data_IF_360578917067
#
_entry.id   IF_360578917067
#
_cell.length_a   1.000
_cell.length_b   1.000
_cell.length_c   1.000
_cell.angle_alpha   90.00
_cell.angle_beta   90.00
_cell.angle_gamma   90.00
#
_symmetry.space_group_name_H-M   'P 1'
#
loop_
_entity.id
_entity.type
_entity.pdbx_description
1 polymer ?
#
# COMPACT_ATOMS: atom_id res chain seq x y z
N UNK A 1 -0.63 3.41 0.86
CA UNK A 1 -0.31 2.87 1.99
C UNK A 1 0.06 1.36 1.79
N UNK A 2 1.34 0.40 2.02
CA UNK A 2 1.39 -0.84 2.25
C UNK A 2 0.60 -0.97 3.50
N UNK A 3 0.26 -2.31 2.73
CA UNK A 3 -0.44 -3.32 3.93
C UNK A 3 0.50 -4.05 4.03
N UNK A 4 -0.16 -5.09 5.46
CA UNK A 4 0.57 -6.25 5.91
C UNK A 4 -0.15 -7.34 6.14
N UNK A 5 -0.28 -8.57 6.29
CA UNK A 5 -1.59 -9.35 6.79
C UNK A 5 -0.91 -9.76 8.06
N UNK A 6 -1.72 -9.48 9.12
CA UNK A 6 -1.14 -9.88 10.49
C UNK A 6 -1.38 -11.06 10.91
N UNK A 7 -2.51 -11.43 10.66
CA UNK A 7 -2.41 -13.06 10.42
C UNK A 7 -1.40 -13.71 10.12
N UNK A 8 -1.00 -13.89 8.93
CA UNK A 8 0.42 -14.76 8.65
C UNK A 8 1.66 -13.76 9.57
N UNK A 9 1.40 -12.77 10.13
CA UNK A 9 2.70 -12.56 11.18
C UNK A 9 2.67 -13.50 12.30
N UNK A 10 1.13 -13.52 12.76
CA UNK A 10 1.14 -13.99 13.93
C UNK A 10 1.42 -15.84 13.47
N UNK A 11 1.25 -16.36 12.72
CA UNK A 11 0.89 -17.70 12.31
C UNK A 11 2.59 -18.13 11.97
N UNK A 12 3.50 -16.97 11.41
CA UNK A 12 4.90 -17.64 11.30
C UNK A 12 5.73 -16.67 12.98
N UNK A 13 5.09 -16.34 13.43
CA UNK A 13 5.47 -15.92 14.75
C UNK A 13 6.66 -14.52 14.44
N UNK A 14 6.07 -13.74 13.66
CA UNK A 14 7.02 -12.81 13.04
C UNK A 14 6.18 -11.30 14.19
N UNK A 15 7.18 -10.60 14.39
CA UNK A 15 6.60 -9.15 14.82
C UNK A 15 6.28 -7.71 13.40
N UNK A 16 5.44 -6.76 13.58
CA UNK A 16 5.50 -5.70 12.44
C UNK A 16 6.42 -5.38 12.25
N UNK A 17 7.40 -5.11 10.89
CA UNK A 17 8.66 -4.96 10.69
C UNK A 17 8.99 -3.79 10.57
N UNK A 18 9.98 -2.59 11.10
CA UNK A 18 10.16 -1.33 11.39
C UNK A 18 11.45 -0.94 10.20
N UNK A 19 12.21 -1.96 10.05
CA UNK A 19 13.19 -1.51 8.95
C UNK A 19 13.46 -2.52 7.77
N UNK A 20 14.00 -2.24 6.91
CA UNK A 20 14.27 -2.84 5.35
C UNK A 20 14.37 -4.58 5.36
N UNK A 21 15.57 -4.57 6.12
CA UNK A 21 16.21 -6.17 7.06
C UNK A 21 15.12 -7.10 7.58
N UNK A 22 14.20 -6.30 8.45
CA UNK A 22 12.98 -7.09 9.09
C UNK A 22 11.96 -7.66 8.24
N UNK A 23 11.47 -6.64 7.45
CA UNK A 23 10.88 -6.79 6.30
C UNK A 23 11.17 -8.19 4.99
N UNK A 24 12.41 -7.79 4.78
CA UNK A 24 13.02 -9.09 4.17
C UNK A 24 13.08 -10.42 4.69
N UNK A 25 13.11 -10.43 6.40
CA UNK A 25 13.10 -11.80 6.65
C UNK A 25 11.37 -12.05 7.26
N UNK A 26 10.43 -10.92 7.05
CA UNK A 26 9.21 -11.40 7.22
C UNK A 26 8.31 -11.91 6.11
N UNK A 27 9.40 -11.16 4.74
CA UNK A 27 8.79 -11.75 3.42
C UNK A 27 9.27 -13.14 3.48
N UNK A 28 10.51 -13.45 3.61
CA UNK A 28 11.37 -15.01 4.10
C UNK A 28 10.10 -15.80 4.55
N UNK A 29 9.86 -15.47 5.67
CA UNK A 29 9.18 -16.31 6.66
C UNK A 29 7.40 -16.65 5.69
N UNK A 30 7.11 -15.84 5.25
CA UNK A 30 6.06 -16.12 4.47
C UNK A 30 5.94 -17.08 3.36
N UNK A 31 7.02 -16.64 2.93
CA UNK A 31 7.13 -17.58 1.56
C UNK A 31 7.53 -19.16 2.27
N UNK A 32 8.26 -19.03 3.13
CA UNK A 32 8.90 -20.65 3.56
C UNK A 32 8.02 -21.13 4.59
N UNK A 33 6.81 -20.64 4.52
CA UNK A 33 6.00 -21.49 5.81
C UNK A 33 4.71 -21.34 5.41
N UNK A 34 3.31 -21.98 5.32
CA UNK A 34 2.08 -21.96 5.40
C UNK A 34 1.57 -20.55 6.16
N UNK A 35 1.70 -19.79 5.62
CA UNK A 35 1.68 -18.49 6.45
C UNK A 35 0.47 -18.01 6.63
N UNK A 36 -0.80 -18.67 5.26
CA UNK A 36 -2.61 -18.18 5.41
C UNK A 36 -2.51 -19.27 6.06
N UNK A 37 -2.05 -20.68 6.49
CA UNK A 37 -2.69 -21.97 7.56
C UNK A 37 -3.61 -22.58 6.50
N UNK A 38 -3.84 -22.79 5.16
CA UNK A 38 -4.11 -23.30 4.13
C UNK A 38 -4.17 -24.70 4.29
N UNK A 39 -2.97 -24.64 4.26
CA UNK A 39 -2.52 -26.81 4.62
C UNK A 39 -1.46 -26.28 3.16
N UNK A 40 -1.68 -25.70 2.24
CA UNK A 40 -0.65 -25.32 0.82
C UNK A 40 0.84 -24.25 1.23
N UNK A 41 2.12 -24.63 1.85
CA UNK A 41 3.10 -23.55 1.75
C UNK A 41 3.94 -22.83 1.01
N UNK A 42 3.11 -23.29 -0.71
CA UNK A 42 3.98 -23.43 -2.16
C UNK A 42 2.92 -22.15 -2.51
N UNK A 43 1.72 -21.43 -2.38
CA UNK A 43 0.87 -20.30 -3.23
C UNK A 43 0.57 -19.08 -2.84
N UNK A 44 1.64 -19.22 -0.99
CA UNK A 44 2.12 -17.95 -0.58
C UNK A 44 2.76 -16.78 -1.41
N UNK A 45 1.84 -15.40 -1.61
CA UNK A 45 2.97 -14.39 -2.54
C UNK A 45 2.89 -13.25 -1.45
N UNK A 46 4.34 -13.28 -1.16
CA UNK A 46 4.94 -12.30 0.13
C UNK A 46 4.77 -10.96 0.04
N UNK A 47 4.86 -10.58 -1.53
CA UNK A 47 4.51 -9.37 -1.95
C UNK A 47 4.09 -9.30 -2.99
N UNK A 48 3.23 -8.51 -3.16
CA UNK A 48 2.39 -8.08 -4.59
C UNK A 48 2.05 -6.37 -4.14
N UNK A 49 1.19 -5.87 -5.68
CA UNK A 49 0.74 -4.46 -5.97
C UNK A 49 -0.10 -4.58 -7.03
N UNK A 50 -1.31 -3.65 -7.31
CA UNK A 50 -1.69 -3.62 -8.16
C UNK A 50 -0.67 -2.78 -9.22
N UNK A 51 -1.10 -3.11 -10.65
CA UNK A 51 0.13 -2.91 -11.75
C UNK A 51 -0.48 -1.59 -12.14
N UNK A 52 -1.35 -1.04 -12.53
CA UNK A 52 -1.73 -0.04 -12.33
C UNK A 52 -1.68 1.06 -11.46
N UNK A 53 -0.90 0.79 -10.55
CA UNK A 53 -0.89 2.12 -9.16
C UNK A 53 0.93 2.51 -9.15
N UNK A 54 1.30 1.91 -9.82
CA UNK A 54 3.14 1.81 -9.91
C UNK A 54 3.59 2.61 -8.52
N UNK A 55 3.25 1.95 -7.40
CA UNK A 55 3.64 2.39 -5.86
C UNK A 55 5.16 2.27 -5.50
N UNK A 56 5.63 0.93 -6.29
CA UNK A 56 6.78 0.66 -6.34
C UNK A 56 7.54 1.84 -5.94
N UNK A 57 8.16 2.76 -7.02
CA UNK A 57 8.54 3.99 -6.96
C UNK A 57 8.36 4.69 -5.48
N UNK A 58 7.41 4.51 -4.65
CA UNK A 58 7.13 5.41 -3.54
C UNK A 58 8.04 4.55 -2.06
N UNK A 59 8.37 3.17 -2.60
CA UNK A 59 9.45 2.38 -1.63
C UNK A 59 11.06 2.77 -1.92
N UNK A 60 11.29 3.95 -2.53
CA UNK A 60 12.43 4.25 -2.43
C UNK A 60 13.00 5.40 -1.57
N UNK A 61 11.42 5.97 -0.60
CA UNK A 61 11.15 6.74 0.95
C UNK A 61 11.68 6.14 1.81
N UNK A 62 12.14 4.32 1.48
CA UNK A 62 12.34 3.69 2.90
C UNK A 62 14.00 4.34 2.61
N UNK A 63 14.47 4.65 1.43
CA UNK A 63 16.31 4.92 2.05
C UNK A 63 16.46 6.38 1.60
N UNK A 64 15.10 7.02 2.13
CA UNK A 64 15.58 8.69 2.36
C UNK A 64 15.28 9.25 0.75
N UNK A 65 14.52 8.91 -0.04
CA UNK A 65 14.42 9.39 -1.44
C UNK A 65 12.87 9.37 -2.11
N UNK A 66 12.18 9.91 -1.26
CA UNK A 66 10.85 10.67 -1.26
C UNK A 66 10.51 10.86 -2.36
N UNK A 67 10.42 9.85 -3.58
CA UNK A 67 9.68 10.64 -4.89
C UNK A 67 8.07 10.29 -5.31
N UNK A 68 7.96 11.00 -6.37
CA UNK A 68 6.50 10.84 -6.98
C UNK A 68 6.74 9.31 -8.32
N UNK A 69 5.47 9.12 -8.45
CA UNK A 69 5.53 7.99 -9.64
C UNK A 69 5.87 8.78 -11.00
N UNK A 70 6.37 10.04 -11.04
CA UNK A 70 7.17 10.70 -12.03
C UNK A 70 8.78 11.04 -12.19
N UNK A 71 9.43 10.19 -10.41
CA UNK A 71 10.38 10.50 -10.81
C UNK A 71 10.80 11.81 -9.72
N UNK A 72 10.13 12.21 -9.79
CA UNK A 72 10.61 13.92 -8.85
C UNK A 72 10.30 13.92 -7.44
N UNK A 73 11.84 14.17 -6.86
CA UNK A 73 11.77 14.33 -5.65
C UNK A 73 11.83 16.28 -5.32
N UNK A 74 12.00 16.29 -3.89
CA UNK A 74 12.53 17.48 -3.09
C UNK A 74 13.58 16.88 -2.13
N UNK A 75 14.77 17.51 -2.82
CA UNK A 75 15.93 17.41 -1.59
C UNK A 75 16.92 18.19 -1.47
N UNK A 76 16.97 18.99 -0.90
CA UNK A 76 17.87 19.92 0.09
C UNK A 76 17.08 21.20 -0.38
N UNK A 77 15.32 21.17 -0.67
CA UNK A 77 14.62 22.60 -1.00
C UNK A 77 14.99 22.70 -2.28
N UNK A 78 15.56 21.97 -3.09
CA UNK A 78 15.68 21.73 -4.40
C UNK A 78 14.67 20.67 -5.20
N UNK A 79 14.11 21.01 -6.42
CA UNK A 79 13.19 20.03 -7.06
C UNK A 79 14.58 19.03 -7.85
N UNK A 80 14.69 17.86 -7.68
CA UNK A 80 15.11 16.83 -8.52
C UNK A 80 14.73 15.62 -9.30
N UNK A 81 15.21 14.95 -10.14
CA UNK A 81 14.72 13.71 -10.52
C UNK A 81 15.35 12.41 -10.35
N UNK A 82 14.80 12.21 -9.00
CA UNK A 82 15.68 11.04 -8.46
C UNK A 82 15.61 10.01 -8.81
N UNK A 83 15.24 9.70 -9.77
CA UNK A 83 15.25 8.21 -10.85
C UNK A 83 17.22 8.43 -11.37
N UNK A 84 18.09 9.19 -11.21
CA UNK A 84 19.65 9.51 -11.33
C UNK A 84 20.12 9.04 -10.53
N UNK A 85 20.01 8.90 -9.24
CA UNK A 85 20.59 9.26 -8.03
C UNK A 85 21.18 8.14 -7.52
N UNK A 86 21.84 8.02 -6.58
CA UNK A 86 22.61 6.87 -6.30
C UNK A 86 21.69 5.73 -5.64
N UNK A 87 20.98 6.92 -4.51
CA UNK A 87 20.09 6.29 -3.56
C UNK A 87 18.57 5.60 -4.11
N UNK A 88 18.41 5.92 -5.69
CA UNK A 88 17.10 4.88 -6.23
C UNK A 88 18.52 3.68 -7.08
N UNK A 89 19.63 3.85 -7.37
CA UNK A 89 20.14 2.63 -7.50
C UNK A 89 20.10 1.51 -6.01
N UNK A 90 20.17 2.16 -4.60
CA UNK A 90 20.48 1.53 -4.00
C UNK A 90 18.59 0.84 -3.64
N UNK A 91 17.54 1.83 -3.75
CA UNK A 91 16.73 0.94 -3.55
C UNK A 91 16.39 -0.05 -4.68
N UNK A 92 17.08 0.22 -5.72
CA UNK A 92 16.68 -0.46 -6.91
C UNK A 92 17.01 -2.01 -7.18
N UNK A 93 18.79 -1.91 -6.37
CA UNK A 93 19.20 -3.15 -5.70
C UNK A 93 18.90 -3.95 -4.76
N UNK A 94 18.20 -3.48 -4.02
CA UNK A 94 17.33 -4.34 -2.98
C UNK A 94 15.86 -5.13 -3.41
N UNK A 95 15.11 -4.03 -4.38
CA UNK A 95 14.04 -4.57 -4.73
C UNK A 95 14.22 -5.80 -5.61
N UNK A 96 15.43 -5.83 -6.17
CA UNK A 96 15.74 -6.76 -7.48
C UNK A 96 15.88 -8.16 -6.52
N UNK A 97 16.85 -8.03 -5.40
CA UNK A 97 16.97 -8.97 -4.71
C UNK A 97 16.04 -9.57 -4.42
N UNK A 98 15.02 -8.76 -3.49
CA UNK A 98 13.40 -9.26 -3.14
C UNK A 98 13.07 -9.91 -4.22
N UNK A 99 13.20 -9.20 -5.74
CA UNK A 99 12.56 -10.33 -7.06
C UNK A 99 13.15 -11.47 -7.02
N UNK A 100 14.60 -11.28 -7.32
CA UNK A 100 15.69 -12.62 -7.25
C UNK A 100 15.21 -13.48 -6.49
N UNK A 101 15.15 -13.45 -4.91
CA UNK A 101 14.61 -14.17 -4.07
C UNK A 101 13.20 -14.96 -4.28
N UNK A 102 12.61 -14.78 -5.41
CA UNK A 102 10.85 -14.73 -5.27
C UNK A 102 10.23 -14.42 -3.94
N UNK A 103 10.77 -13.33 -3.44
CA UNK A 103 9.67 -12.59 -2.37
C UNK A 103 8.55 -11.72 -3.08
N UNK A 104 8.76 -11.26 -3.64
CA UNK A 104 7.58 -10.30 -5.01
C UNK A 104 7.24 -11.50 -6.24
N UNK A 105 5.96 -10.88 -6.71
CA UNK A 105 4.99 -11.70 -7.33
C UNK A 105 5.59 -11.70 -8.74
N UNK A 106 5.79 -13.00 -9.15
CA UNK A 106 6.48 -13.35 -10.49
C UNK A 106 6.00 -12.10 -11.37
N UNK A 107 3.90 -12.16 -11.32
CA UNK A 107 3.41 -11.34 -12.48
C UNK A 107 2.89 -10.10 -12.20
N UNK A 108 4.27 -9.46 -11.11
CA UNK A 108 3.79 -7.82 -10.32
C UNK A 108 3.78 -6.82 -12.00
N UNK A 109 4.33 -7.55 -13.01
CA UNK A 109 4.45 -6.31 -13.99
C UNK A 109 3.62 -6.58 -15.41
N UNK A 110 2.84 -8.35 -15.21
CA UNK A 110 2.23 -9.00 -16.38
C UNK A 110 1.05 -8.73 -15.86
N UNK A 111 0.47 -9.10 -14.73
CA UNK A 111 -0.81 -9.19 -14.71
C UNK A 111 -1.61 -7.78 -14.52
N UNK A 112 -3.08 -7.90 -14.58
CA UNK A 112 -4.10 -7.14 -14.25
C UNK A 112 -4.62 -6.68 -13.41
N UNK A 113 -5.10 -5.54 -12.96
CA UNK A 113 -5.72 -5.45 -11.73
C UNK A 113 -6.98 -5.87 -11.11
N UNK A 114 -7.58 -7.02 -12.33
CA UNK A 114 -8.69 -8.04 -11.84
C UNK A 114 -8.16 -9.28 -11.60
N UNK A 115 -6.80 -9.80 -12.07
CA UNK A 115 -5.79 -10.95 -11.14
C UNK A 115 -5.60 -10.78 -10.18
N UNK A 116 -4.99 -9.20 -9.68
CA UNK A 116 -4.69 -9.15 -8.56
C UNK A 116 -5.55 -9.20 -7.57
N UNK A 117 -6.65 -8.68 -7.85
CA UNK A 117 -7.64 -8.42 -6.59
C UNK A 117 -8.09 -9.67 -6.63
N UNK A 118 -8.24 -10.86 -7.65
CA UNK A 118 -8.75 -12.24 -7.66
C UNK A 118 -7.50 -13.19 -6.69
N UNK A 119 -6.38 -12.53 -6.79
CA UNK A 119 -5.58 -13.10 -5.86
C UNK A 119 -5.55 -13.51 -4.34
N UNK A 120 -5.88 -11.34 -4.40
CA UNK A 120 -6.13 -11.08 -2.89
C UNK A 120 -7.34 -11.57 -2.04
N UNK A 121 -8.59 -11.89 -2.84
CA UNK A 121 -9.49 -12.27 -2.63
C UNK A 121 -9.35 -14.21 -2.20
N UNK A 122 -8.42 -14.29 -2.69
CA UNK A 122 -8.28 -15.67 -2.41
C UNK A 122 -6.90 -16.01 -1.12
N UNK A 123 -6.57 -14.86 -0.50
CA UNK A 123 -6.08 -14.45 0.74
C UNK A 123 -4.04 -14.73 0.82
N UNK A 124 -3.69 -14.48 -0.42
CA UNK A 124 -2.78 -15.20 -1.19
C UNK A 124 -1.20 -14.23 -0.85
N UNK A 125 -1.57 -12.96 -0.60
CA UNK A 125 -1.02 -11.73 -0.04
C UNK A 125 -0.70 -11.55 1.16
N UNK A 126 0.77 -11.84 1.80
CA UNK A 126 1.05 -10.95 2.53
C UNK A 126 1.62 -9.47 2.88
N UNK A 127 1.78 -9.40 1.44
CA UNK A 127 1.77 -7.89 1.84
C UNK A 127 1.28 -7.22 0.42
N UNK A 128 0.96 -5.84 0.47
CA UNK A 128 -0.02 -5.10 -0.82
C UNK A 128 0.03 -3.57 -0.50
N UNK A 129 0.59 -3.31 -1.47
CA UNK A 129 0.23 -1.65 -1.52
C UNK A 129 -0.56 -1.52 -1.95
N UNK A 130 -1.88 -0.67 -1.22
CA UNK A 130 -2.95 0.01 -2.00
C UNK A 130 -3.52 1.26 -0.91
N UNK A 131 -4.52 2.04 -2.07
CA UNK A 131 -5.20 3.02 -1.10
C UNK A 131 -6.11 2.42 0.25
N UNK A 132 -6.74 1.36 0.26
CA UNK A 132 -6.95 0.76 1.39
C UNK A 132 -7.29 -1.09 0.82
N UNK A 133 -6.55 -1.54 2.41
CA UNK A 133 -6.76 -2.80 2.44
C UNK A 133 -7.86 -3.76 1.43
N UNK A 134 -9.33 -3.07 1.38
CA UNK A 134 -10.66 -3.56 0.59
C UNK A 134 -10.42 -3.76 -0.97
N UNK A 135 -9.45 -2.85 -1.48
CA UNK A 135 -9.27 -3.17 -2.85
C UNK A 135 -8.51 -4.12 -3.35
N UNK A 136 -8.04 -5.18 -2.31
CA UNK A 136 -7.64 -6.01 -3.06
C UNK A 136 -8.11 -7.99 -2.46
N UNK A 137 -8.68 -7.38 -1.39
CA UNK A 137 -9.33 -8.49 -0.20
C UNK A 137 -10.99 -8.17 -0.66
N UNK A 138 -11.63 -7.35 -1.46
CA UNK A 138 -13.03 -7.19 -1.10
C UNK A 138 -13.58 -6.60 -0.09
N UNK A 139 -13.92 -5.42 -0.62
CA UNK A 139 -14.50 -4.42 1.06
C UNK A 139 -15.13 -5.20 1.79
N UNK A 140 -16.05 -5.85 1.55
CA UNK A 140 -16.59 -7.16 2.64
C UNK A 140 -16.03 -8.06 3.36
N UNK A 141 -14.92 -9.11 2.63
CA UNK A 141 -13.89 -9.29 3.61
C UNK A 141 -12.69 -8.93 4.48
N UNK A 142 -12.67 -7.61 4.20
CA UNK A 142 -11.63 -7.39 4.70
C UNK A 142 -11.87 -6.32 6.16
N UNK A 143 -13.31 -5.56 6.16
CA UNK A 143 -13.70 -5.36 6.90
C UNK A 143 -14.34 -6.61 8.27
N UNK A 144 -14.52 -7.78 7.31
CA UNK A 144 -14.94 -9.18 8.12
C UNK A 144 -13.60 -9.81 8.92
N UNK A 145 -13.01 -9.63 8.02
CA UNK A 145 -11.61 -10.97 8.89
C UNK A 145 -10.49 -9.56 9.61
N UNK A 146 -10.32 -8.20 9.30
CA UNK A 146 -9.11 -7.32 9.82
C UNK A 146 -8.03 -7.82 9.89
N UNK A 147 -7.45 -9.10 8.74
CA UNK A 147 -6.22 -9.68 8.94
C UNK A 147 -5.41 -8.13 8.56
N UNK A 148 -5.54 -7.24 8.05
CA UNK A 148 -4.89 -6.38 7.26
C UNK A 148 -4.61 -5.10 8.22
N UNK A 149 -3.52 -4.85 8.23
CA UNK A 149 -2.98 -3.46 8.98
C UNK A 149 -2.13 -2.67 8.30
N UNK A 150 -1.83 -1.31 8.27
CA UNK A 150 -0.94 -0.58 7.74
C UNK A 150 0.62 -0.23 8.37
N UNK A 151 1.31 -0.87 7.24
CA UNK A 151 2.41 -1.14 7.85
C UNK A 151 3.27 -0.06 8.28
N UNK A 152 4.23 0.72 9.36
CA UNK A 152 4.97 1.57 9.73
C UNK A 152 5.70 1.67 8.46
N UNK A 153 6.25 3.50 7.92
CA UNK A 153 7.58 3.52 7.10
C UNK A 153 8.94 2.87 7.64
N UNK A 154 9.08 2.00 6.85
CA UNK A 154 10.86 1.42 7.02
C UNK A 154 12.00 2.01 6.99
N UNK A 155 12.68 1.78 8.24
CA UNK A 155 14.01 2.67 8.19
C UNK A 155 15.20 1.39 7.78
N UNK A 156 16.18 2.69 7.00
CA UNK A 156 17.41 1.61 7.09
C UNK A 156 18.41 2.29 8.05
N UNK A 157 19.72 2.28 7.26
CA UNK A 157 20.60 3.05 8.05
C UNK A 157 20.34 5.35 8.03
N UNK A 158 18.91 5.57 7.27
CA UNK A 158 18.46 6.65 7.27
C UNK A 158 16.75 6.02 7.62
N UNK A 159 16.62 7.66 7.82
CA UNK A 159 15.28 7.61 8.43
C UNK A 159 14.10 7.43 6.99
N UNK A 160 13.34 6.77 7.11
CA UNK A 160 12.16 6.24 6.06
C UNK A 160 11.02 7.23 5.91
N UNK A 161 11.25 7.96 4.83
CA UNK A 161 10.13 8.79 4.48
C UNK A 161 8.84 8.08 3.00
N UNK A 162 7.89 8.34 3.61
CA UNK A 162 6.46 7.98 2.60
C UNK A 162 5.75 9.05 2.25
N UNK A 163 6.42 9.28 0.77
CA UNK A 163 5.56 10.15 -0.04
C UNK A 163 4.11 9.61 -0.24
N UNK A 164 3.42 10.60 0.59
CA UNK A 164 1.78 10.33 -0.06
C UNK A 164 1.34 10.92 -1.14
N UNK A 165 1.07 10.83 -2.20
CA UNK A 165 0.72 11.70 -3.35
C UNK A 165 -0.45 12.11 -3.00
N UNK A 166 -0.32 13.33 -2.34
CA UNK A 166 -1.46 14.29 -2.21
C UNK A 166 -1.54 15.31 -2.48
N UNK A 167 -2.55 15.10 -4.31
CA UNK A 167 -2.73 16.27 -4.90
C UNK A 167 -3.13 17.66 -4.34
N UNK A 168 -2.42 17.99 -3.27
CA UNK A 168 -3.14 18.89 -2.80
C UNK A 168 -4.50 19.49 -2.07
N UNK A 169 -4.90 20.35 -2.83
CA UNK A 169 -6.51 21.08 -2.49
C UNK A 169 -6.81 20.56 -4.11
N UNK A 170 -7.56 19.37 -4.66
CA UNK A 170 -8.13 19.42 -5.75
C UNK A 170 -9.61 19.38 -5.38
N UNK A 171 -10.14 19.90 -6.28
CA UNK A 171 -11.24 19.65 -6.53
C UNK A 171 -11.93 18.90 -7.61
N UNK A 172 -12.51 17.68 -7.37
CA UNK A 172 -12.97 16.99 -8.32
C UNK A 172 -14.45 17.55 -8.68
N UNK A 173 -14.21 17.37 -9.42
CA UNK A 173 -15.84 17.94 -10.33
C UNK A 173 -16.72 16.82 -10.59
N UNK A 174 -17.75 16.72 -10.46
CA UNK A 174 -18.81 15.42 -11.03
C UNK A 174 -18.97 14.53 -9.81
N UNK A 175 -18.15 14.24 -8.81
CA UNK A 175 -17.73 13.21 -7.95
C UNK A 175 -19.12 12.80 -7.51
N UNK A 176 -20.12 13.47 -7.27
CA UNK A 176 -21.56 12.95 -7.15
C UNK A 176 -22.65 14.11 -8.00
N UNK A 177 -23.93 13.47 -8.06
CA UNK A 177 -24.73 13.92 -9.36
C UNK A 177 -25.92 13.41 -8.31
N UNK A 178 -27.00 15.05 -8.71
CA UNK A 178 -28.52 14.28 -7.62
C UNK A 178 -29.25 14.85 -9.37
N UNK A 179 -29.92 13.94 -9.43
CA UNK A 179 -30.89 13.60 -10.94
C UNK A 179 -32.02 14.94 -10.34
N UNK A 180 -32.54 15.52 -11.39
CA UNK A 180 -34.06 15.97 -11.49
C UNK A 180 -35.13 15.70 -11.24
N UNK A 181 -34.88 14.16 -10.91
CA UNK A 181 -35.96 12.50 -10.56
C UNK A 181 -35.94 12.53 -9.27
N UNK A 182 -35.05 13.19 -8.32
CA UNK A 182 -34.71 13.37 -7.24
C UNK A 182 -35.80 13.69 -6.84
N UNK A 183 -36.71 13.12 -5.57
CA UNK A 183 -37.88 13.70 -5.29
C UNK A 183 -37.25 14.62 -3.71
N UNK A 184 -36.48 14.00 -3.31
CA UNK A 184 -35.59 14.88 -2.07
C UNK A 184 -34.56 15.50 -2.08
N UNK A 185 -34.25 16.38 -3.02
CA UNK A 185 -32.54 16.31 -3.14
C UNK A 185 -31.97 17.02 -1.53
N UNK A 186 -32.96 17.71 -1.27
CA UNK A 186 -32.28 18.05 0.34
C UNK A 186 -31.51 17.35 1.14
N UNK A 187 -32.48 15.67 1.37
CA UNK A 187 -31.88 14.89 1.91
C UNK A 187 -30.64 14.27 1.64
N UNK A 188 -30.43 14.46 0.33
CA UNK A 188 -29.01 14.24 -0.88
C UNK A 188 -27.72 14.73 -0.10
N UNK A 189 -28.22 16.01 0.02
CA UNK A 189 -27.21 17.32 0.58
C UNK A 189 -26.63 16.97 1.46
N UNK A 190 -28.15 17.13 2.38
CA UNK A 190 -27.46 16.72 3.72
C UNK A 190 -26.90 15.99 4.48
N UNK A 191 -26.45 14.65 3.43
CA UNK A 191 -25.58 13.80 3.81
C UNK A 191 -23.77 14.17 3.89
N UNK A 192 -23.51 15.34 3.18
CA UNK A 192 -22.55 16.14 3.16
C UNK A 192 -21.94 16.30 4.77
N UNK A 193 -23.14 17.05 5.36
CA UNK A 193 -22.96 17.65 6.33
C UNK A 193 -22.86 16.41 7.67
N UNK A 194 -23.14 14.99 7.16
CA UNK A 194 -23.13 13.46 8.07
C UNK A 194 -21.60 13.16 7.88
N UNK A 195 -21.19 13.59 6.68
CA UNK A 195 -19.90 12.38 6.40
C UNK A 195 -18.23 13.77 6.86
N UNK A 196 -18.60 14.77 6.75
CA UNK A 196 -18.00 15.78 7.67
C UNK A 196 -17.75 15.50 9.03
N UNK A 197 -16.16 15.42 9.57
CA UNK A 197 -15.75 15.34 10.72
C UNK A 197 -16.13 16.26 11.17
N UNK A 198 -16.44 16.44 12.84
CA UNK A 198 -17.29 17.43 13.59
C UNK A 198 -15.92 18.42 13.75
N UNK A 199 -15.59 19.58 13.42
CA UNK A 199 -14.62 20.11 13.81
C UNK A 199 -14.50 20.15 15.60
N UNK A 200 -13.73 19.86 16.09
CA UNK A 200 -13.54 20.37 17.69
C UNK A 200 -13.47 21.53 17.81
N UNK A 201 -14.72 22.36 18.38
CA UNK A 201 -15.14 23.58 18.88
C UNK A 201 -13.83 23.87 19.87
N UNK A 202 -12.90 25.16 19.20
CA UNK A 202 -12.25 25.99 19.49
C UNK A 202 -12.21 26.02 21.46
N UNK A 203 -11.52 25.47 21.96
CA UNK A 203 -11.58 25.57 23.29
C UNK A 203 -11.17 27.11 24.16
N UNK A 204 -12.54 28.05 24.35
CA UNK A 204 -12.62 29.34 24.66
C UNK A 204 -11.16 29.42 26.10
#
# INVERSE_FOLDING_TARGET
>A
SPYINTKWLENVGMSMPTTTDEFEAVLKAFKEQDANGNGDASDEIPFSTDPNNKHIEAMAGYFGLPMNKLGIAIQNEKVVYGGVSDTYREFLSWFHKLYAEGLVDVELYTQDSSTWEGKGNQDLYGVSIAYGSGEFTGIPAAEERGDFDSMPVLNTDKDGIWLRDTEGFSVYRTQAVITNKAEHPEIILSLIHISEPTRPEPIS
#
